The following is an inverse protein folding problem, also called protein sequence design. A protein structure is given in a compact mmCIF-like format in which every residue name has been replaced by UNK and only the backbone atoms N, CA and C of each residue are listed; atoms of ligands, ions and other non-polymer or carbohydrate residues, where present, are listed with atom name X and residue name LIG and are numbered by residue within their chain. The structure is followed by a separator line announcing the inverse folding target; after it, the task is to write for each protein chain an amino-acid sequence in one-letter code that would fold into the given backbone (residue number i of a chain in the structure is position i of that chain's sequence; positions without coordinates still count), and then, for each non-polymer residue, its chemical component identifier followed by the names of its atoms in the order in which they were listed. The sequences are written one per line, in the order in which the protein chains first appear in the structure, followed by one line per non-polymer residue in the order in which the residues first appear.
data_IF_423542393767
#
_entry.id   IF_423542393767
#
_cell.length_a   1.000
_cell.length_b   1.000
_cell.length_c   1.000
_cell.angle_alpha   90.00
_cell.angle_beta   90.00
_cell.angle_gamma   90.00
#
_symmetry.space_group_name_H-M   'P 1'
#
loop_
_entity.id
_entity.type
_entity.pdbx_description
1 polymer ?
#
# COMPACT_ATOMS: atom_id res chain seq x y z
N UNK A 1 15.44 -8.77 14.27
CA UNK A 1 16.10 -7.31 14.74
C UNK A 1 16.98 -6.72 13.13
N UNK A 2 17.75 -7.95 12.93
CA UNK A 2 18.88 -7.34 12.29
C UNK A 2 18.51 -6.82 10.61
N UNK A 3 17.70 -8.13 10.13
CA UNK A 3 17.39 -7.92 8.83
C UNK A 3 16.80 -6.38 8.41
N UNK A 4 15.74 -6.30 9.92
CA UNK A 4 14.93 -4.97 9.87
C UNK A 4 16.25 -3.58 9.91
N UNK A 5 17.00 -3.59 10.40
CA UNK A 5 17.79 -2.80 10.31
C UNK A 5 18.60 -2.54 9.42
N UNK A 6 19.31 -3.88 8.43
CA UNK A 6 19.68 -3.12 7.50
C UNK A 6 18.71 -3.27 6.34
N UNK A 7 17.74 -3.25 6.34
CA UNK A 7 16.83 -3.03 5.26
C UNK A 7 16.35 -0.86 5.65
N UNK A 8 16.47 -1.22 6.99
CA UNK A 8 16.17 0.77 7.19
C UNK A 8 17.48 1.17 6.56
N UNK A 9 18.79 1.22 7.07
CA UNK A 9 20.04 1.58 6.83
C UNK A 9 20.32 1.52 4.96
N UNK A 10 19.97 0.51 4.81
CA UNK A 10 19.76 0.54 3.05
C UNK A 10 18.66 1.54 2.45
N UNK A 11 17.26 1.68 2.97
CA UNK A 11 16.69 2.68 2.29
C UNK A 11 17.43 4.07 2.95
N UNK A 12 17.92 4.34 4.49
CA UNK A 12 18.62 5.58 4.70
C UNK A 12 19.22 6.05 3.49
N UNK A 13 20.43 4.97 3.58
CA UNK A 13 21.75 5.20 2.38
C UNK A 13 21.45 5.55 0.85
N UNK A 14 20.20 4.85 0.73
CA UNK A 14 19.88 5.36 -0.79
C UNK A 14 19.11 6.77 -0.71
N UNK A 15 18.16 7.30 0.16
CA UNK A 15 17.86 8.35 0.30
C UNK A 15 18.85 9.13 0.25
N UNK A 16 19.89 9.19 1.02
CA UNK A 16 20.97 9.83 1.04
C UNK A 16 21.90 10.09 -0.38
N UNK A 17 22.26 9.23 -1.07
CA UNK A 17 22.79 9.25 -2.25
C UNK A 17 21.62 10.01 -3.51
N UNK A 18 20.67 9.69 -3.14
CA UNK A 18 19.52 10.50 -4.12
C UNK A 18 19.49 12.18 -3.60
N UNK A 19 20.01 12.72 -2.61
CA UNK A 19 19.93 14.16 -2.29
C UNK A 19 21.19 15.03 -2.74
N UNK A 20 22.02 14.27 -3.89
CA UNK A 20 23.16 15.52 -4.37
C UNK A 20 22.77 15.62 -5.74
N UNK A 21 22.06 15.65 -6.57
CA UNK A 21 21.85 15.91 -8.25
C UNK A 21 21.05 17.82 -7.70
N UNK A 22 21.41 18.40 -8.41
CA UNK A 22 21.22 19.93 -8.58
C UNK A 22 20.07 19.70 -9.76
N UNK A 23 19.04 20.58 -9.29
CA UNK A 23 17.88 20.84 -9.87
C UNK A 23 18.44 21.26 -11.59
N UNK A 24 18.23 20.74 -12.37
CA UNK A 24 18.31 21.56 -13.53
C UNK A 24 16.89 21.22 -14.39
N UNK A 25 16.33 22.28 -14.45
CA UNK A 25 15.37 22.48 -15.70
C UNK A 25 14.34 21.87 -16.06
N UNK A 26 13.01 22.36 -15.68
CA UNK A 26 11.60 22.80 -16.84
C UNK A 26 11.42 21.52 -17.46
N UNK A 27 10.33 21.21 -16.76
CA UNK A 27 8.75 21.06 -17.68
C UNK A 27 8.93 20.18 -18.60
N UNK A 28 8.84 18.82 -18.73
CA UNK A 28 8.13 18.15 -20.27
C UNK A 28 8.00 16.62 -20.10
N UNK A 29 8.26 16.00 -19.32
CA UNK A 29 7.88 14.67 -19.40
C UNK A 29 7.65 14.12 -17.92
N UNK A 30 6.93 14.21 -17.22
CA UNK A 30 6.60 14.30 -15.89
C UNK A 30 5.41 12.80 -16.04
N UNK A 31 4.48 12.41 -17.05
CA UNK A 31 3.71 11.68 -16.66
C UNK A 31 4.38 10.28 -17.14
N UNK A 32 3.76 9.34 -16.13
CA UNK A 32 4.49 7.91 -16.52
C UNK A 32 5.84 7.62 -15.69
N UNK A 33 5.65 8.37 -14.41
CA UNK A 33 7.27 8.31 -14.00
C UNK A 33 6.89 7.13 -12.70
N UNK A 34 5.96 7.23 -12.11
CA UNK A 34 5.32 5.97 -11.48
C UNK A 34 5.34 5.21 -12.28
N UNK A 35 4.77 4.77 -13.48
CA UNK A 35 4.39 3.69 -13.99
C UNK A 35 5.57 3.10 -14.62
N UNK A 36 6.79 3.91 -14.75
CA UNK A 36 8.03 3.55 -15.27
C UNK A 36 8.98 2.85 -13.91
N UNK A 37 8.30 3.47 -13.20
CA UNK A 37 9.04 3.02 -11.64
C UNK A 37 8.16 1.47 -11.15
N UNK A 38 6.86 1.31 -11.60
CA UNK A 38 6.06 -0.07 -11.62
C UNK A 38 7.19 -1.02 -12.17
N UNK A 39 6.98 -0.67 -13.44
CA UNK A 39 7.80 -1.49 -14.43
C UNK A 39 9.34 -2.06 -14.02
N UNK A 40 10.21 -1.10 -13.80
CA UNK A 40 11.57 -1.36 -13.05
C UNK A 40 11.57 -1.89 -11.98
N UNK A 41 10.84 -1.92 -11.06
CA UNK A 41 10.56 -3.21 -9.63
C UNK A 41 9.64 -4.49 -10.06
N UNK A 42 9.47 -5.03 -11.53
CA UNK A 42 8.44 -5.70 -12.23
C UNK A 42 7.12 -5.99 -11.33
N UNK A 43 6.18 -4.97 -10.66
CA UNK A 43 5.02 -4.48 -10.18
C UNK A 43 4.16 -4.30 -11.02
N UNK A 44 2.88 -5.16 -11.33
CA UNK A 44 1.71 -4.95 -11.87
C UNK A 44 0.83 -4.78 -10.91
N UNK A 45 -0.44 -4.07 -11.28
CA UNK A 45 -1.07 -3.22 -10.69
C UNK A 45 -2.12 -4.33 -11.28
N UNK A 46 -3.18 -5.15 -9.52
CA UNK A 46 -4.46 -5.60 -10.31
C UNK A 46 -5.58 -4.73 -11.01
N UNK A 47 -6.22 -5.08 -11.91
CA UNK A 47 -7.95 -4.70 -11.87
C UNK A 47 -8.48 -3.81 -10.68
N UNK A 48 -8.92 -2.83 -10.86
CA UNK A 48 -8.94 -1.82 -9.66
C UNK A 48 -10.93 -2.60 -9.24
N UNK A 49 -10.75 -3.19 -8.44
CA UNK A 49 -12.39 -4.10 -7.90
C UNK A 49 -13.40 -2.67 -7.59
N UNK A 50 -14.41 -3.42 -8.19
CA UNK A 50 -15.89 -2.43 -8.18
C UNK A 50 -16.05 -2.41 -6.71
N UNK A 51 -16.88 -1.88 -6.25
CA UNK A 51 -17.78 -1.85 -4.76
C UNK A 51 -18.91 -3.00 -4.96
N UNK A 52 -18.97 -4.06 -3.77
CA UNK A 52 -19.60 -4.69 -3.64
C UNK A 52 -21.07 -4.26 -3.33
N UNK A 53 -21.06 -3.08 -2.52
CA UNK A 53 -22.46 -2.59 -1.34
C UNK A 53 -23.15 -1.40 -1.65
N UNK A 54 -23.82 -1.01 -1.07
CA UNK A 54 -23.84 0.37 -1.22
C UNK A 54 -22.98 1.39 -0.89
N UNK A 55 -21.64 1.40 -1.26
CA UNK A 55 -20.47 2.58 -1.20
C UNK A 55 -19.96 2.60 -2.09
N UNK A 56 -18.98 3.57 -2.32
CA UNK A 56 -17.86 3.63 -3.55
C UNK A 56 -16.66 3.44 -3.20
N UNK A 57 -16.09 2.97 -4.09
CA UNK A 57 -14.21 2.14 -3.75
C UNK A 57 -13.54 3.64 -3.55
N UNK A 58 -13.92 4.67 -3.74
CA UNK A 58 -13.18 5.90 -3.23
C UNK A 58 -13.98 7.12 -3.21
N UNK A 59 -13.66 8.20 -2.41
CA UNK A 59 -14.11 9.45 -2.84
C UNK A 59 -13.09 10.30 -3.15
N UNK A 60 -13.10 11.83 -3.49
CA UNK A 60 -12.07 12.52 -3.74
C UNK A 60 -12.71 14.01 -2.85
N UNK A 61 -12.44 14.36 -2.49
CA UNK A 61 -12.11 15.60 -1.27
C UNK A 61 -11.66 16.15 -0.83
N UNK A 62 -11.12 17.75 -0.62
CA UNK A 62 -10.25 18.65 -0.25
C UNK A 62 -8.80 18.34 -0.91
N UNK A 63 -8.53 18.02 -2.16
CA UNK A 63 -7.01 17.74 -2.85
C UNK A 63 -6.35 16.26 -1.69
N UNK A 64 -7.46 15.10 -1.54
CA UNK A 64 -7.01 13.75 -1.30
C UNK A 64 -8.13 13.00 -1.80
N UNK A 65 -7.80 11.36 -1.67
CA UNK A 65 -8.49 10.61 -2.47
C UNK A 65 -8.12 9.65 -1.19
N UNK A 66 -9.60 9.40 -0.90
CA UNK A 66 -10.29 8.42 0.52
C UNK A 66 -10.63 7.02 -0.41
N UNK A 67 -9.69 5.73 0.08
CA UNK A 67 -10.12 4.61 -0.40
C UNK A 67 -10.41 4.14 0.70
N UNK A 68 -11.88 3.54 0.23
CA UNK A 68 -12.24 1.88 1.00
C UNK A 68 -11.12 1.11 1.68
N UNK A 69 -11.83 0.22 2.32
CA UNK A 69 -10.80 -1.00 3.00
C UNK A 69 -10.92 -1.93 1.39
N UNK A 70 -9.60 -2.21 1.25
CA UNK A 70 -8.75 -3.03 0.33
C UNK A 70 -8.60 -4.35 0.94
N UNK A 71 -8.93 -5.89 0.51
CA UNK A 71 -8.72 -6.45 0.96
C UNK A 71 -7.64 -7.31 -0.26
N UNK A 72 -7.01 -8.28 -0.53
CA UNK A 72 -5.97 -9.21 -0.89
C UNK A 72 -6.59 -9.99 -2.00
N UNK A 73 -7.23 -8.99 -3.00
CA UNK A 73 -8.13 -9.54 -4.33
C UNK A 73 -6.88 -9.57 -5.56
N UNK A 74 -6.89 -10.42 -6.11
CA UNK A 74 -6.20 -10.37 -7.16
C UNK A 74 -6.83 -10.80 -8.29
N UNK A 75 -7.24 -10.09 -9.51
CA UNK A 75 -7.87 -9.91 -10.53
C UNK A 75 -9.49 -10.93 -10.74
N UNK A 76 -10.34 -10.67 -9.38
CA UNK A 76 -11.17 -11.61 -9.56
C UNK A 76 -10.96 -12.55 -8.93
N UNK A 77 -10.58 -12.87 -7.79
CA UNK A 77 -10.25 -13.92 -6.44
C UNK A 77 -9.62 -13.39 -5.89
N UNK A 78 -10.04 -13.77 -4.16
CA UNK A 78 -9.29 -13.74 -2.87
C UNK A 78 -8.33 -14.55 -3.14
N UNK A 79 -7.27 -14.07 -2.79
CA UNK A 79 -5.83 -14.65 -2.86
C UNK A 79 -5.17 -15.35 -1.51
N UNK A 80 -5.52 -14.72 -0.09
CA UNK A 80 -5.53 -15.27 1.04
C UNK A 80 -7.06 -15.38 1.53
N UNK A 81 -6.87 -16.67 2.70
CA UNK A 81 -8.04 -16.59 3.57
C UNK A 81 -7.68 -17.59 4.65
N UNK A 82 -8.90 -16.78 5.86
CA UNK A 82 -8.05 -17.13 7.29
C UNK A 82 -7.80 -16.25 8.30
N UNK A 83 -7.48 -16.98 9.64
CA UNK A 83 -6.52 -16.10 10.27
C UNK A 83 -5.00 -16.49 10.63
N UNK A 84 -4.60 -14.79 10.70
CA UNK A 84 -3.06 -15.23 10.96
C UNK A 84 -2.38 -15.77 12.02
N UNK A 85 -1.71 -16.70 12.25
CA UNK A 85 -1.05 -17.46 13.43
C UNK A 85 -1.95 -18.85 13.22
N UNK A 86 -2.87 -18.90 12.20
CA UNK A 86 -3.59 -20.27 12.25
C UNK A 86 -3.40 -20.97 11.05
N UNK A 87 -4.23 -20.37 9.81
CA UNK A 87 -4.99 -21.10 8.67
C UNK A 87 -3.62 -20.17 7.92
N UNK A 88 -2.81 -19.12 8.37
CA UNK A 88 -1.95 -17.99 7.35
C UNK A 88 -0.86 -17.53 8.17
N UNK A 89 0.30 -17.66 7.48
CA UNK A 89 1.59 -17.78 8.00
C UNK A 89 1.69 -15.95 8.17
N UNK A 90 2.63 -15.80 9.10
CA UNK A 90 3.29 -14.53 9.26
C UNK A 90 3.75 -13.57 7.86
N UNK A 91 4.23 -14.46 7.25
CA UNK A 91 4.71 -14.17 5.79
C UNK A 91 3.70 -14.12 4.28
N UNK A 92 2.72 -15.02 4.64
CA UNK A 92 1.63 -14.79 3.56
C UNK A 92 0.67 -13.78 3.99
N UNK A 93 0.72 -13.33 5.40
CA UNK A 93 -0.32 -11.91 6.03
C UNK A 93 0.77 -10.56 5.72
N UNK A 94 1.86 -10.67 5.84
CA UNK A 94 2.63 -9.27 4.83
C UNK A 94 2.71 -9.28 3.35
N UNK A 95 2.20 -10.70 2.40
CA UNK A 95 1.90 -10.42 1.22
C UNK A 95 0.72 -10.26 0.83
N UNK A 96 -0.01 -10.82 1.97
CA UNK A 96 -1.30 -10.84 1.69
C UNK A 96 -1.45 -8.71 2.11
N UNK A 97 -0.78 -7.81 2.65
CA UNK A 97 -0.76 -6.68 2.94
C UNK A 97 -0.09 -6.04 2.16
N UNK A 98 0.80 -6.22 1.21
CA UNK A 98 1.16 -6.15 -0.14
C UNK A 98 0.09 -6.00 -1.13
N UNK A 99 -0.86 -7.21 -1.24
CA UNK A 99 -1.80 -7.41 -2.68
C UNK A 99 -2.83 -6.07 -2.25
N UNK A 100 -3.05 -5.68 -0.67
CA UNK A 100 -4.18 -5.20 -0.75
C UNK A 100 -3.51 -4.02 -0.50
N UNK A 101 -2.31 -3.23 -0.55
CA UNK A 101 -1.45 -1.77 -1.10
C UNK A 101 -1.21 -1.70 -2.70
N UNK A 102 -1.31 -2.73 -3.38
CA UNK A 102 -1.03 -3.22 -4.53
C UNK A 102 -2.69 -2.66 -4.93
N UNK A 103 -4.16 -3.15 -4.45
CA UNK A 103 -5.94 -2.83 -4.97
C UNK A 103 -5.57 -1.26 -4.38
N UNK A 104 -5.37 -0.90 -3.68
CA UNK A 104 -4.94 0.68 -2.74
C UNK A 104 -4.99 1.76 -4.71
N UNK A 105 -3.16 1.25 -4.88
CA UNK A 105 -2.57 1.86 -6.07
C UNK A 105 -3.93 1.67 -7.36
N UNK A 106 -4.21 0.52 -7.41
CA UNK A 106 -5.41 0.82 -8.36
C UNK A 106 -6.25 1.44 -8.23
N UNK A 107 -6.92 2.01 -7.05
CA UNK A 107 -8.19 2.58 -7.26
C UNK A 107 -7.49 4.04 -7.35
N UNK A 108 -6.30 4.43 -6.94
CA UNK A 108 -5.74 5.44 -6.60
C UNK A 108 -5.51 6.27 -8.45
N UNK A 109 -5.29 4.84 -8.83
CA UNK A 109 -4.81 5.25 -11.05
C UNK A 109 -6.18 5.47 -10.93
N UNK A 110 -7.02 4.80 -11.00
CA UNK A 110 -8.54 4.74 -11.52
C UNK A 110 -9.22 6.16 -11.16
N UNK A 111 -8.88 6.72 -9.65
CA UNK A 111 -9.59 7.68 -9.56
C UNK A 111 -8.73 8.96 -9.74
N UNK A 112 -7.65 8.91 -10.07
CA UNK A 112 -6.31 10.15 -10.61
C UNK A 112 -6.37 9.99 -12.10
N UNK A 113 -5.98 8.73 -12.27
CA UNK A 113 -5.88 9.15 -14.50
C UNK A 113 -4.68 8.60 -13.84
N UNK A 114 -3.89 9.09 -13.51
CA UNK A 114 -1.87 9.22 -13.47
C UNK A 114 -1.74 8.89 -11.54
N UNK A 115 -0.62 7.72 -11.37
CA UNK A 115 -0.18 8.22 -10.02
C UNK A 115 0.84 8.81 -10.16
N UNK A 116 1.82 9.90 -11.15
CA UNK A 116 2.25 10.80 -10.91
C UNK A 116 1.84 11.88 -10.19
N UNK A 117 0.65 12.17 -9.86
CA UNK A 117 -0.21 12.78 -9.33
C UNK A 117 -0.48 13.13 -8.04
N UNK A 118 0.00 11.92 -7.66
CA UNK A 118 -0.08 11.79 -5.84
C UNK A 118 1.20 12.46 -5.50
N UNK A 119 0.93 13.32 -4.41
CA UNK A 119 2.29 14.26 -3.44
C UNK A 119 2.47 13.50 -2.10
N UNK A 120 1.16 12.81 -1.60
CA UNK A 120 2.09 12.29 -0.47
C UNK A 120 1.09 11.13 -0.20
N UNK A 121 1.28 9.59 0.49
CA UNK A 121 0.61 8.34 0.98
C UNK A 121 0.62 9.59 2.43
N UNK A 122 -0.76 9.94 2.83
CA UNK A 122 -0.99 10.77 3.77
C UNK A 122 -1.05 9.28 4.96
N UNK A 123 -2.43 8.25 4.84
CA UNK A 123 -2.04 7.61 5.69
C UNK A 123 -2.82 6.35 5.61
N UNK A 124 -2.27 5.32 6.09
CA UNK A 124 -2.60 4.10 6.04
C UNK A 124 -3.10 3.12 7.38
N UNK A 125 -4.64 2.75 7.34
CA UNK A 125 -5.36 1.99 8.18
C UNK A 125 -5.54 0.74 7.92
N UNK A 126 -4.57 -0.09 8.68
CA UNK A 126 -4.42 -1.79 8.13
C UNK A 126 -5.02 -2.11 9.91
N UNK A 127 -5.77 -3.50 9.53
CA UNK A 127 -7.10 -4.43 9.99
C UNK A 127 -6.13 -5.98 9.79
N UNK A 128 -5.64 -6.77 10.97
CA UNK A 128 -5.54 -8.05 10.97
C UNK A 128 -6.24 -8.66 11.37
N UNK A 129 -7.02 -10.03 10.71
CA UNK A 129 -7.35 -11.22 11.62
C UNK A 129 -6.48 -12.14 11.82
N UNK A 130 -6.15 -12.49 13.16
CA UNK A 130 -5.63 -12.80 14.05
C UNK A 130 -6.07 -13.46 14.95
N UNK A 131 -5.26 -14.94 15.82
CA UNK A 131 -5.65 -15.44 16.44
C UNK A 131 -5.44 -15.09 17.65
N UNK A 132 -6.07 -15.38 18.83
CA UNK A 132 -5.92 -14.33 20.30
C UNK A 132 -4.57 -14.32 20.78
N UNK A 133 -3.90 -13.24 20.85
CA UNK A 133 -2.82 -13.10 21.60
C UNK A 133 -1.57 -12.93 20.22
N UNK A 134 -2.35 -13.01 19.25
CA UNK A 134 -1.12 -12.17 18.23
C UNK A 134 -1.14 -10.78 18.56
N UNK A 135 0.33 -10.50 18.34
CA UNK A 135 1.12 -9.08 18.27
C UNK A 135 1.56 -8.01 17.03
N UNK A 136 2.03 -8.85 16.57
CA UNK A 136 2.84 -8.65 15.54
C UNK A 136 1.96 -7.95 14.05
N UNK A 137 1.27 -7.24 14.97
CA UNK A 137 0.00 -6.77 13.56
C UNK A 137 1.18 -5.39 12.96
N UNK A 138 1.97 -4.58 13.44
CA UNK A 138 2.37 -3.86 12.65
C UNK A 138 4.28 -4.35 11.76
N UNK A 139 4.06 -5.47 11.78
CA UNK A 139 5.04 -6.44 10.64
C UNK A 139 4.11 -6.71 9.63
N UNK A 140 2.67 -7.33 9.81
CA UNK A 140 1.92 -7.49 8.56
C UNK A 140 1.71 -6.56 7.88
N UNK A 141 1.66 -5.21 8.63
CA UNK A 141 1.32 -3.76 7.74
C UNK A 141 2.61 -3.53 7.18
N UNK A 142 3.37 -4.00 7.72
CA UNK A 142 4.78 -3.94 6.52
C UNK A 142 4.70 -3.81 5.31
N UNK A 143 4.78 -4.87 5.32
CA UNK A 143 4.16 -5.13 3.92
C UNK A 143 3.21 -4.47 2.64
N UNK A 144 2.48 -3.27 3.39
CA UNK A 144 1.87 -2.68 2.56
C UNK A 144 2.93 -1.17 2.58
N UNK A 145 3.39 -0.93 4.06
CA UNK A 145 4.08 0.45 4.03
C UNK A 145 5.60 0.58 2.79
N UNK A 146 6.13 -0.38 3.37
CA UNK A 146 7.35 -0.77 2.37
C UNK A 146 6.89 -0.63 0.89
N UNK A 147 5.81 -0.91 0.54
CA UNK A 147 5.34 -1.10 -0.91
C UNK A 147 5.32 0.32 -1.07
N UNK A 148 4.79 0.97 -0.72
CA UNK A 148 4.46 2.64 -0.73
C UNK A 148 5.61 3.23 -1.09
N UNK A 149 6.55 2.75 0.14
CA UNK A 149 8.14 3.85 0.34
C UNK A 149 8.70 3.23 -1.15
N UNK A 150 8.53 2.08 -1.28
CA UNK A 150 9.47 1.93 -2.32
C UNK A 150 8.68 2.16 -4.26
N UNK A 151 7.45 2.59 -4.55
CA UNK A 151 6.94 2.89 -5.25
C UNK A 151 7.34 4.68 -5.37
N UNK A 152 6.72 5.35 -4.20
CA UNK A 152 7.09 6.86 -4.10
C UNK A 152 8.08 7.00 -3.30
N UNK A 153 8.81 6.88 -3.01
CA UNK A 153 9.94 7.50 -1.89
C UNK A 153 9.34 8.04 -0.87
N UNK A 154 10.01 9.12 -0.31
CA UNK A 154 9.69 10.14 0.37
C UNK A 154 8.31 10.63 0.41
N UNK A 155 7.62 10.57 -0.65
CA UNK A 155 6.05 10.79 -0.39
C UNK A 155 5.44 9.35 -0.33
N UNK A 156 5.69 8.42 -0.36
CA UNK A 156 5.54 6.85 0.57
C UNK A 156 5.25 6.94 2.00
N UNK A 157 6.05 7.84 2.83
CA UNK A 157 5.88 7.55 3.71
C UNK A 157 4.78 8.30 4.68
N UNK A 158 4.42 7.66 5.33
CA UNK A 158 2.73 7.78 6.01
C UNK A 158 2.80 7.45 7.34
N UNK A 159 1.40 7.97 8.08
CA UNK A 159 1.02 8.18 9.47
C UNK A 159 -0.01 6.44 8.91
N UNK A 160 0.55 5.81 10.31
CA UNK A 160 -0.30 4.35 10.11
C UNK A 160 -0.70 3.92 11.56
N UNK A 161 -2.44 2.92 11.54
CA UNK A 161 -2.52 2.01 12.27
C UNK A 161 -2.52 1.04 12.03
N UNK A 162 -2.17 0.07 12.97
CA UNK A 162 -1.92 -1.51 12.54
C UNK A 162 -3.02 -2.23 13.51
N UNK A 163 -3.41 -2.91 13.72
CA UNK A 163 -4.34 -3.16 14.77
C UNK A 163 -5.14 -4.76 14.12
N UNK A 164 -5.43 -5.66 15.24
CA UNK A 164 -5.91 -6.94 15.11
C UNK A 164 -7.85 -6.00 14.93
N UNK A 165 -8.47 -7.38 14.12
CA UNK A 165 -9.63 -7.56 13.98
C UNK A 165 -10.17 -8.67 14.32
N UNK A 166 -11.64 -8.95 14.75
CA UNK A 166 -12.58 -10.29 15.18
C UNK A 166 -12.88 -11.02 14.05
N UNK A 167 -12.69 -10.46 13.08
CA UNK A 167 -12.92 -10.92 11.55
C UNK A 167 -13.03 -9.82 10.63
N UNK A 168 -12.80 -10.42 9.10
CA UNK A 168 -12.39 -9.52 8.17
C UNK A 168 -13.77 -10.10 6.96
N UNK A 169 -14.46 -9.22 6.31
CA UNK A 169 -15.03 -9.53 5.01
C UNK A 169 -14.49 -10.78 4.45
N UNK A 170 -15.37 -11.82 3.86
CA UNK A 170 -14.70 -13.17 3.23
C UNK A 170 -13.66 -13.93 3.86
N UNK A 171 -13.53 -13.49 5.14
CA UNK A 171 -12.21 -14.11 5.77
C UNK A 171 -11.07 -14.17 5.74
N UNK A 172 -10.75 -12.46 4.98
CA UNK A 172 -9.65 -12.44 4.64
C UNK A 172 -8.79 -12.35 6.07
N UNK A 173 -7.23 -12.47 5.94
CA UNK A 173 -6.52 -12.10 6.86
C UNK A 173 -6.07 -10.60 7.10
N UNK A 174 -6.44 -9.96 6.12
CA UNK A 174 -5.89 -8.10 5.59
C UNK A 174 -6.86 -7.43 5.47
N UNK A 175 -6.74 -6.34 5.80
CA UNK A 175 -8.05 -5.26 4.82
C UNK A 175 -7.36 -4.23 5.36
N UNK A 176 -7.18 -3.34 4.05
CA UNK A 176 -6.09 -1.76 4.33
C UNK A 176 -7.55 -0.47 3.69
N UNK A 177 -7.36 0.56 4.30
CA UNK A 177 -7.87 1.32 3.91
C UNK A 177 -6.58 2.62 3.87
N UNK A 178 -6.94 3.55 3.45
CA UNK A 178 -5.95 4.78 2.56
C UNK A 178 -6.02 6.11 1.86
N UNK A 179 -5.60 7.19 2.75
CA UNK A 179 -5.91 8.17 2.18
C UNK A 179 -4.55 9.03 1.37
N UNK A 180 -4.62 9.26 0.48
CA UNK A 180 -3.70 9.92 -0.43
C UNK A 180 -3.85 11.59 -0.94
N UNK A 181 -3.06 12.39 -0.68
CA UNK A 181 -2.90 13.56 -1.27
C UNK A 181 -2.90 13.54 -2.67
N UNK A 182 -2.72 14.52 -3.32
CA UNK A 182 -2.55 14.41 -4.84
C UNK A 182 -2.84 16.08 -5.63
N UNK A 183 -2.31 16.44 -6.84
CA UNK A 183 -2.52 17.69 -7.39
C UNK A 183 -3.47 17.45 -8.16
#
# INVERSE_FOLDING_TARGET
REAYKALKDRILARAAQNSNHPDKSGDKNMAGQIDARLVELGIELPQAAAAVANYVPYVIDGGQVWIAGQVPFWNGAVKYTGSVGDAVSLDDAIDAARVCALNILAQAKAALGDLDRVTRIVKLGGFVNAVPGFTDYPKVINGASDLMVEIFGDKGMHARSAVGAAGLPLGVPVEIDAVIAFT
#
